data_IF_727321381327
#
_entry.id   IF_727321381327
#
_cell.length_a   1.000
_cell.length_b   1.000
_cell.length_c   1.000
_cell.angle_alpha   90.00
_cell.angle_beta   90.00
_cell.angle_gamma   90.00
#
_symmetry.space_group_name_H-M   'P 1'
#
loop_
_entity.id
_entity.type
_entity.pdbx_description
1 polymer ?
#
# COMPACT_ATOMS: atom_id res chain seq x y z
N UNK A 1 3.19 15.72 2.58
CA UNK A 1 4.76 15.40 2.76
C UNK A 1 5.04 15.28 1.00
N UNK A 2 4.08 14.54 0.48
CA UNK A 2 4.08 14.61 -1.07
C UNK A 2 4.73 16.46 -1.97
N UNK A 3 4.21 17.39 -1.51
CA UNK A 3 4.65 18.68 -1.46
C UNK A 3 5.99 19.28 -1.47
N UNK A 4 7.05 18.05 -0.56
CA UNK A 4 8.33 18.35 -0.15
C UNK A 4 9.41 17.43 -1.14
N UNK A 5 8.23 16.38 -1.34
CA UNK A 5 8.93 15.10 -2.20
C UNK A 5 8.98 15.91 -3.81
N UNK A 6 8.45 16.07 -4.03
CA UNK A 6 8.01 17.01 -5.14
C UNK A 6 9.43 17.83 -5.41
N UNK A 7 9.82 18.75 -4.38
CA UNK A 7 10.52 20.21 -4.44
C UNK A 7 11.69 18.97 -3.78
N UNK A 8 12.36 17.86 -3.75
CA UNK A 8 13.16 17.09 -3.42
C UNK A 8 13.46 17.24 -1.96
N UNK A 9 12.70 17.86 -1.19
CA UNK A 9 12.99 18.41 0.32
C UNK A 9 13.04 17.59 1.44
N UNK A 10 12.57 16.09 0.93
CA UNK A 10 12.02 15.48 2.40
C UNK A 10 13.78 15.00 2.44
N UNK A 11 14.10 14.78 3.73
CA UNK A 11 15.40 14.12 4.08
C UNK A 11 15.49 12.56 4.50
N UNK A 12 16.43 11.65 4.90
CA UNK A 12 16.13 10.48 5.37
C UNK A 12 16.10 10.56 7.08
N UNK A 13 16.47 12.19 7.82
CA UNK A 13 16.25 11.98 9.22
C UNK A 13 14.47 12.16 9.06
N UNK A 14 14.26 12.83 8.22
CA UNK A 14 12.49 12.99 8.16
C UNK A 14 11.88 11.60 7.88
N UNK A 15 12.41 11.24 6.63
CA UNK A 15 11.61 9.95 7.40
C UNK A 15 12.21 8.45 8.22
N UNK A 16 13.15 8.74 9.19
CA UNK A 16 13.41 8.04 10.33
C UNK A 16 12.30 8.51 11.57
N UNK A 17 11.73 9.85 11.51
CA UNK A 17 11.23 10.50 12.32
C UNK A 17 9.81 9.57 12.15
N UNK A 18 9.44 9.79 10.82
CA UNK A 18 8.24 8.98 10.20
C UNK A 18 8.00 7.15 10.74
N UNK A 19 9.00 6.98 10.40
CA UNK A 19 9.15 5.15 10.06
C UNK A 19 8.85 4.83 12.24
N UNK A 20 10.17 5.87 13.02
CA UNK A 20 9.68 5.71 14.63
C UNK A 20 8.44 5.99 15.09
N UNK A 21 7.43 6.79 14.20
CA UNK A 21 5.93 7.25 14.68
C UNK A 21 5.02 6.21 14.56
N UNK A 22 5.32 5.43 13.16
CA UNK A 22 4.60 4.56 12.71
C UNK A 22 5.15 3.31 13.72
N UNK A 23 6.50 2.47 14.24
CA UNK A 23 6.31 1.74 15.04
C UNK A 23 5.84 1.96 16.31
N UNK A 24 5.97 3.53 17.11
CA UNK A 24 5.51 3.62 18.47
C UNK A 24 3.76 3.16 18.40
N UNK A 25 3.10 3.82 16.88
CA UNK A 25 1.53 3.81 16.86
C UNK A 25 1.38 2.11 16.57
N UNK A 26 1.97 1.31 15.81
CA UNK A 26 1.62 0.28 15.38
C UNK A 26 1.77 -0.85 16.25
N UNK A 27 2.60 -0.68 17.97
CA UNK A 27 2.94 -1.47 18.62
C UNK A 27 2.30 -1.03 19.73
N UNK A 28 1.22 -0.01 19.79
CA UNK A 28 0.01 0.62 20.73
C UNK A 28 -1.45 0.14 19.59
N UNK A 29 -0.76 0.64 18.66
CA UNK A 29 -2.62 -0.23 17.75
C UNK A 29 -3.73 -1.48 18.43
N UNK A 30 -4.59 -0.99 18.48
CA UNK A 30 -5.23 -2.42 18.73
C UNK A 30 -5.19 -3.43 18.08
N UNK A 31 -5.39 -4.91 18.19
CA UNK A 31 -5.17 -5.59 17.96
C UNK A 31 -6.21 -6.94 18.59
N UNK A 32 -7.28 -7.39 18.10
CA UNK A 32 -8.41 -8.50 18.86
C UNK A 32 -8.43 -9.87 17.62
N UNK A 33 -9.25 -10.75 18.41
CA UNK A 33 -9.72 -11.90 17.37
C UNK A 33 -10.50 -11.21 16.23
N UNK A 34 -11.57 -9.77 16.42
CA UNK A 34 -11.98 -9.48 15.14
C UNK A 34 -10.93 -8.68 14.22
N UNK A 35 -9.88 -7.94 14.60
CA UNK A 35 -8.94 -7.40 13.84
C UNK A 35 -7.92 -8.33 13.16
N UNK A 36 -7.79 -9.37 14.07
CA UNK A 36 -7.08 -10.63 13.26
C UNK A 36 -7.54 -11.12 12.22
N UNK A 37 -9.09 -11.38 12.09
CA UNK A 37 -9.72 -12.03 10.89
C UNK A 37 -9.33 -11.13 9.87
N UNK A 38 -8.82 -10.08 9.72
CA UNK A 38 -8.71 -9.36 8.19
C UNK A 38 -7.54 -9.75 7.82
N UNK A 39 -6.51 -9.96 8.54
CA UNK A 39 -5.13 -10.96 7.87
C UNK A 39 -5.84 -12.53 7.59
N UNK A 40 -6.26 -13.06 7.87
CA UNK A 40 -6.90 -14.49 7.42
C UNK A 40 -6.67 -14.55 5.89
N UNK A 41 -5.73 -15.47 5.30
CA UNK A 41 -5.54 -15.75 4.11
C UNK A 41 -6.45 -15.79 2.79
N UNK A 42 -7.92 -16.49 3.44
CA UNK A 42 -9.21 -16.26 2.78
C UNK A 42 -9.24 -14.81 2.87
N UNK A 43 -9.80 -13.91 3.61
CA UNK A 43 -9.91 -12.44 3.30
C UNK A 43 -8.75 -11.39 2.62
N UNK A 44 -7.34 -12.05 2.85
CA UNK A 44 -6.55 -11.53 1.74
C UNK A 44 -6.49 -12.45 0.38
N UNK A 45 -7.23 -13.32 0.41
CA UNK A 45 -7.19 -13.79 -1.29
C UNK A 45 -8.93 -13.08 -2.15
N UNK A 46 -9.81 -12.83 -0.96
CA UNK A 46 -11.02 -12.02 -1.81
C UNK A 46 -10.78 -10.91 -1.65
N UNK A 47 -9.93 -10.10 -1.24
CA UNK A 47 -9.69 -8.72 -0.86
C UNK A 47 -8.41 -8.29 -2.63
N UNK A 48 -7.94 -9.36 -2.80
CA UNK A 48 -6.84 -9.53 -4.01
C UNK A 48 -8.11 -9.72 -5.60
N UNK A 49 -8.90 -10.77 -4.77
CA UNK A 49 -9.74 -11.17 -6.28
C UNK A 49 -10.74 -10.46 -6.25
N UNK A 50 -11.24 -10.02 -5.49
CA UNK A 50 -12.20 -7.75 -6.12
C UNK A 50 -11.55 -7.08 -6.63
N UNK A 51 -10.01 -6.63 -6.67
CA UNK A 51 -9.90 -5.40 -6.95
C UNK A 51 -9.57 -6.25 -8.58
N UNK A 52 -9.17 -7.39 -8.91
CA UNK A 52 -9.10 -8.18 -10.18
C UNK A 52 -10.27 -7.72 -10.83
N UNK A 53 -11.08 -8.44 -10.67
CA UNK A 53 -12.72 -8.62 -10.58
C UNK A 53 -13.26 -7.10 -11.42
N UNK A 54 -12.92 -6.22 -10.36
CA UNK A 54 -13.35 -4.44 -10.38
C UNK A 54 -12.62 -4.15 -11.54
N UNK A 55 -11.57 -4.41 -12.11
CA UNK A 55 -10.48 -3.87 -12.75
C UNK A 55 -10.52 -4.27 -14.24
N UNK A 56 -11.36 -5.41 -14.59
CA UNK A 56 -11.71 -6.31 -15.57
C UNK A 56 -12.12 -5.44 -16.85
N UNK A 57 -12.90 -4.38 -16.95
CA UNK A 57 -13.23 -3.49 -17.75
C UNK A 57 -12.87 -1.96 -18.01
N UNK A 58 -11.27 -2.14 -17.44
CA UNK A 58 -10.68 -1.36 -17.71
C UNK A 58 -9.20 -2.01 -18.61
N UNK A 59 -9.38 -3.51 -18.52
CA UNK A 59 -8.45 -4.04 -19.67
C UNK A 59 -8.44 -3.45 -20.77
N UNK A 60 -7.14 -3.11 -21.49
CA UNK A 60 -7.11 -2.31 -22.85
C UNK A 60 -7.60 -0.76 -22.71
N UNK A 61 -7.73 0.00 -21.37
CA UNK A 61 -7.90 0.77 -21.29
C UNK A 61 -6.88 1.31 -20.47
N UNK A 62 -6.72 1.38 -19.00
CA UNK A 62 -6.29 1.70 -18.31
C UNK A 62 -4.85 0.64 -17.80
N UNK A 63 -4.71 -0.05 -17.94
CA UNK A 63 -4.02 -1.79 -17.90
C UNK A 63 -3.98 -2.84 -19.02
N UNK A 64 -2.50 -2.53 -19.73
CA UNK A 64 -2.58 -3.84 -20.83
C UNK A 64 -3.29 -5.05 -20.24
N UNK A 65 -3.58 -5.77 -20.95
CA UNK A 65 -4.21 -7.18 -20.44
C UNK A 65 -2.92 -8.51 -20.03
N UNK A 66 -1.66 -8.38 -20.79
CA UNK A 66 -0.29 -9.15 -20.37
C UNK A 66 0.13 -8.59 -18.46
N UNK A 67 -0.30 -7.20 -18.97
CA UNK A 67 0.18 -6.94 -16.94
C UNK A 67 -0.44 -6.98 -15.88
N UNK A 68 -2.56 -7.16 -16.46
CA UNK A 68 -3.44 -7.71 -15.69
C UNK A 68 -2.85 -9.13 -15.47
N UNK A 69 -2.75 -10.21 -15.92
CA UNK A 69 -2.20 -11.63 -15.78
C UNK A 69 -0.77 -11.58 -15.33
N UNK A 70 -0.10 -10.93 -15.41
CA UNK A 70 1.25 -10.93 -14.88
C UNK A 70 1.00 -10.96 -13.32
N UNK A 71 0.48 -9.82 -12.94
CA UNK A 71 0.36 -9.38 -11.50
C UNK A 71 -0.42 -10.44 -10.77
N UNK A 72 -1.88 -10.64 -11.53
CA UNK A 72 -2.80 -11.40 -10.94
C UNK A 72 -2.14 -12.93 -10.44
N UNK A 73 -1.19 -13.28 -11.54
CA UNK A 73 -0.21 -14.51 -11.32
C UNK A 73 0.44 -14.79 -10.46
N UNK A 74 0.99 -13.50 -9.93
CA UNK A 74 1.97 -12.99 -9.40
C UNK A 74 1.38 -13.25 -8.02
N UNK A 75 0.09 -12.48 -7.69
CA UNK A 75 -0.34 -12.04 -6.54
C UNK A 75 -0.81 -13.40 -6.02
N UNK A 76 -1.24 -14.39 -6.97
CA UNK A 76 -1.92 -15.71 -6.65
C UNK A 76 -1.06 -16.77 -5.92
N UNK A 77 0.02 -16.96 -7.03
CA UNK A 77 1.43 -17.29 -6.59
C UNK A 77 2.17 -17.46 -5.05
N UNK A 78 1.88 -16.15 -4.99
CA UNK A 78 2.83 -15.50 -3.55
C UNK A 78 1.98 -15.93 -2.72
N UNK A 79 0.72 -15.31 -2.31
CA UNK A 79 -0.25 -16.33 -1.30
C UNK A 79 -0.21 -17.23 -1.50
N UNK A 80 -0.81 -18.59 -2.43
CA UNK A 80 -0.58 -20.07 -2.51
C UNK A 80 1.03 -20.31 -1.51
N UNK A 81 2.05 -19.44 -2.08
CA UNK A 81 3.52 -20.35 -1.88
C UNK A 81 4.01 -19.62 -0.29
N UNK A 82 2.80 -18.86 0.20
CA UNK A 82 3.29 -17.75 1.90
C UNK A 82 2.24 -18.28 2.30
N UNK A 83 1.30 -19.38 2.57
CA UNK A 83 0.26 -19.48 3.28
C UNK A 83 0.74 -19.54 4.65
N UNK A 84 1.82 -20.10 5.26
CA UNK A 84 2.26 -20.09 6.27
C UNK A 84 2.92 -18.89 6.78
N UNK A 85 3.26 -17.84 5.97
CA UNK A 85 3.77 -16.70 6.46
C UNK A 85 2.88 -16.07 6.91
N UNK A 86 1.60 -15.81 6.27
CA UNK A 86 0.33 -14.77 6.75
C UNK A 86 -0.15 -15.32 8.28
N UNK A 87 -0.56 -16.77 7.96
CA UNK A 87 -0.65 -17.43 9.62
C UNK A 87 -0.18 -16.43 10.40
N UNK A 88 0.98 -16.97 10.09
CA UNK A 88 2.44 -16.41 11.24
C UNK A 88 2.07 -15.15 11.51
N UNK A 89 1.56 -14.15 10.58
CA UNK A 89 1.49 -12.36 11.07
C UNK A 89 0.21 -12.85 11.89
N UNK A 90 -0.92 -13.17 11.65
CA UNK A 90 -2.13 -13.48 12.48
C UNK A 90 -1.59 -13.75 13.58
N UNK A 91 -1.19 -15.12 13.75
CA UNK A 91 -0.63 -15.22 15.32
C UNK A 91 0.13 -14.87 16.32
N UNK A 92 0.70 -13.77 15.53
CA UNK A 92 1.57 -12.77 15.97
C UNK A 92 1.76 -11.66 16.41
N UNK A 93 -0.25 -11.14 15.89
CA UNK A 93 -0.74 -10.18 15.81
C UNK A 93 -0.54 -8.97 15.58
N UNK A 94 0.36 -9.16 14.11
CA UNK A 94 0.77 -8.21 13.24
C UNK A 94 -0.55 -7.46 12.39
N UNK A 95 -2.22 -8.12 12.43
CA UNK A 95 -2.98 -7.30 12.15
C UNK A 95 -3.44 -6.33 13.29
N UNK A 96 -3.47 -5.25 13.43
CA UNK A 96 -3.98 -4.00 13.68
C UNK A 96 -4.75 -3.07 13.04
N UNK A 97 -5.34 -2.15 14.32
CA UNK A 97 -6.06 -1.31 13.57
C UNK A 97 -5.08 -0.03 12.90
N UNK A 98 -4.67 0.15 11.85
CA UNK A 98 -3.98 0.71 11.15
C UNK A 98 -4.33 2.03 11.03
N UNK A 99 -3.39 2.85 9.77
CA UNK A 99 -4.31 4.25 9.10
C UNK A 99 -5.76 3.87 8.26
N UNK A 100 -5.25 2.75 7.26
CA UNK A 100 -5.93 2.28 6.14
C UNK A 100 -5.39 2.81 4.77
N UNK A 101 -5.00 4.37 4.91
CA UNK A 101 -4.82 5.19 3.99
C UNK A 101 -3.40 5.91 3.64
N UNK A 102 -2.36 5.05 4.73
CA UNK A 102 -1.34 5.67 4.45
C UNK A 102 -0.62 6.07 3.59
N UNK A 103 -0.06 7.35 3.17
CA UNK A 103 0.67 8.14 1.85
C UNK A 103 1.06 9.11 1.97
N UNK A 104 2.07 9.76 1.39
CA UNK A 104 2.73 10.95 1.75
C UNK A 104 1.60 12.19 1.82
N UNK A 105 0.43 12.30 1.13
CA UNK A 105 -0.16 12.82 1.16
C UNK A 105 -0.88 13.49 2.53
N UNK A 106 -1.03 12.29 3.41
CA UNK A 106 -1.28 12.39 4.84
C UNK A 106 -0.51 12.41 5.81
N UNK A 107 0.93 13.23 5.76
CA UNK A 107 1.99 13.39 6.52
C UNK A 107 2.62 14.28 6.31
N UNK A 108 2.27 15.65 7.22
CA UNK A 108 2.98 16.56 7.28
C UNK A 108 3.94 16.74 8.18
N UNK A 109 4.88 17.82 7.82
CA UNK A 109 6.30 17.78 9.15
C UNK A 109 5.59 19.32 9.42
N UNK A 110 5.62 19.44 11.03
CA UNK A 110 5.38 20.76 11.77
C UNK A 110 5.68 21.05 12.73
N UNK A 111 5.81 21.57 13.71
CA UNK A 111 6.68 21.17 15.01
C UNK A 111 6.98 19.53 15.49
N UNK A 112 6.55 19.08 15.40
CA UNK A 112 5.84 17.53 15.64
C UNK A 112 5.75 16.72 14.06
N UNK A 113 5.48 15.62 13.59
CA UNK A 113 4.83 14.84 12.72
C UNK A 113 3.32 14.76 12.73
N UNK A 114 2.51 15.40 11.77
CA UNK A 114 1.18 15.00 11.87
C UNK A 114 0.65 14.42 10.65
N UNK A 115 0.03 12.98 11.29
CA UNK A 115 0.25 11.82 10.18
C UNK A 115 -1.96 11.84 10.31
N UNK A 116 -2.50 12.08 9.37
CA UNK A 116 -4.16 12.51 9.27
C UNK A 116 -4.81 11.94 8.37
N UNK A 117 -6.46 11.98 8.46
CA UNK A 117 -6.91 11.51 7.16
C UNK A 117 -6.93 9.96 7.12
N UNK A 118 -7.17 9.47 8.81
CA UNK A 118 -7.63 7.88 8.84
C UNK A 118 -8.42 7.60 8.31
N UNK A 119 -8.95 6.25 7.60
CA UNK A 119 -10.08 5.83 7.27
C UNK A 119 -10.96 5.71 8.71
N UNK A 120 -12.17 6.23 8.96
CA UNK A 120 -12.46 6.09 10.50
C UNK A 120 -14.13 5.02 10.09
N UNK A 121 -14.44 5.01 8.96
CA UNK A 121 -15.52 4.50 8.39
C UNK A 121 -15.77 3.13 8.02
N UNK A 122 -14.82 2.37 7.71
CA UNK A 122 -14.70 0.95 7.12
C UNK A 122 -13.58 0.71 7.54
N UNK A 123 -13.88 -0.82 8.98
CA UNK A 123 -13.04 -1.95 9.34
C UNK A 123 -12.10 -2.32 8.66
N UNK A 124 -12.76 -2.53 6.95
CA UNK A 124 -11.83 -3.09 6.26
C UNK A 124 -10.92 -2.68 5.57
N UNK A 125 -10.72 -1.30 5.21
CA UNK A 125 -9.95 -0.49 5.02
C UNK A 125 -8.84 -0.84 5.65
N UNK A 126 -9.11 -0.24 7.49
CA UNK A 126 -8.30 0.23 8.25
C UNK A 126 -7.52 -0.94 8.73
N UNK A 127 -8.08 -1.87 8.95
CA UNK A 127 -7.78 -3.20 9.85
C UNK A 127 -6.47 -3.97 8.97
N UNK A 128 -5.35 -3.88 8.76
CA UNK A 128 -4.69 -4.46 8.00
C UNK A 128 -3.29 -5.27 8.83
N UNK A 129 -2.37 -6.34 8.34
CA UNK A 129 -0.90 -5.97 8.72
C UNK A 129 -0.50 -4.74 8.73
N UNK A 130 0.41 -4.71 9.73
CA UNK A 130 1.74 -3.46 9.53
C UNK A 130 2.01 -3.61 8.38
N UNK A 131 2.75 -4.55 8.06
CA UNK A 131 3.77 -4.80 6.81
C UNK A 131 2.58 -4.02 5.64
N UNK A 132 1.62 -3.92 5.28
CA UNK A 132 0.85 -3.74 4.43
C UNK A 132 1.17 -1.93 4.20
N UNK A 133 1.14 -1.61 5.66
CA UNK A 133 0.66 -0.03 6.29
C UNK A 133 2.09 0.66 5.50
N UNK A 134 3.17 0.25 5.98
CA UNK A 134 4.75 0.73 5.96
C UNK A 134 4.92 0.45 4.22
N UNK A 135 4.45 -1.20 3.74
CA UNK A 135 4.58 -0.84 1.94
C UNK A 135 3.58 0.20 1.16
N UNK A 136 2.68 0.31 1.89
CA UNK A 136 1.97 1.40 1.08
C UNK A 136 2.61 3.10 0.76
N UNK A 137 3.24 3.47 2.22
CA UNK A 137 3.56 4.53 2.16
C UNK A 137 5.46 4.55 1.45
N UNK A 138 5.85 3.17 1.42
CA UNK A 138 7.32 2.61 0.71
C UNK A 138 6.83 2.63 -0.75
N UNK A 139 5.75 2.11 -1.25
CA UNK A 139 5.32 2.38 -2.71
C UNK A 139 4.95 3.79 -2.92
N UNK A 140 4.56 4.36 -2.49
CA UNK A 140 4.38 6.14 -2.50
C UNK A 140 5.40 6.85 -2.82
N UNK A 141 6.85 6.72 -1.60
CA UNK A 141 7.82 6.98 -2.44
C UNK A 141 8.35 6.70 -3.31
N UNK A 142 8.29 5.00 -3.96
CA UNK A 142 9.02 4.63 -5.61
C UNK A 142 8.18 5.44 -6.31
N UNK A 143 7.20 5.88 -6.15
CA UNK A 143 6.19 6.61 -7.55
C UNK A 143 6.37 7.83 -7.16
N UNK A 144 7.09 8.98 -6.07
CA UNK A 144 7.77 10.24 -6.32
C UNK A 144 9.25 9.66 -7.06
N UNK A 145 9.90 8.69 -6.79
CA UNK A 145 11.38 8.55 -7.55
C UNK A 145 12.20 8.64 -6.45
N UNK A 146 11.82 8.13 -5.66
CA UNK A 146 12.29 8.05 -4.04
C UNK A 146 12.56 6.67 -3.47
N UNK A 147 13.15 5.48 -4.34
CA UNK A 147 13.45 4.26 -4.43
C UNK A 147 14.81 4.29 -2.73
N UNK A 148 15.46 5.95 -2.82
CA UNK A 148 16.33 5.36 -1.77
C UNK A 148 15.63 5.60 -0.53
N UNK A 149 14.92 6.90 -0.39
CA UNK A 149 14.41 7.18 1.11
C UNK A 149 13.11 5.95 1.47
N UNK A 150 12.41 4.78 0.57
CA UNK A 150 11.66 4.04 0.59
C UNK A 150 11.97 2.91 1.08
N UNK A 151 13.35 2.77 0.81
CA UNK A 151 14.53 1.67 0.99
C UNK A 151 14.52 2.01 2.73
N UNK A 152 15.18 2.97 3.21
CA UNK A 152 15.47 3.46 3.64
C UNK A 152 14.54 3.28 5.56
N UNK A 153 13.41 4.09 5.07
CA UNK A 153 12.02 3.61 5.79
C UNK A 153 12.09 2.51 6.30
N UNK A 154 11.72 1.23 5.32
CA UNK A 154 11.75 0.30 5.54
C UNK A 154 12.64 -0.46 6.35
N UNK A 155 14.36 -0.26 5.90
CA UNK A 155 15.04 -0.59 7.13
C UNK A 155 15.39 -0.21 8.44
N UNK A 156 14.88 1.34 8.78
CA UNK A 156 14.76 1.89 9.59
C UNK A 156 13.39 1.50 10.66
N UNK A 157 12.30 1.40 9.88
CA UNK A 157 10.96 0.21 10.57
C UNK A 157 10.99 -1.09 11.12
N UNK A 158 12.15 -1.77 10.75
CA UNK A 158 12.39 -3.20 10.57
C UNK A 158 13.56 -3.57 11.53
N UNK A 159 14.44 -2.73 11.56
CA UNK A 159 15.09 -2.25 12.69
C UNK A 159 14.51 -1.92 14.17
N UNK A 160 13.56 -0.93 14.51
CA UNK A 160 12.83 -0.57 15.61
C UNK A 160 11.95 -1.41 15.71
N UNK A 161 11.18 -2.25 14.76
CA UNK A 161 10.21 -2.98 15.17
C UNK A 161 10.69 -4.01 15.24
N UNK A 162 11.69 -5.08 15.14
CA UNK A 162 12.15 -6.45 14.77
C UNK A 162 11.35 -7.14 13.88
N UNK A 163 10.63 -6.84 13.24
CA UNK A 163 10.00 -6.93 12.21
C UNK A 163 10.19 -7.56 10.84
N UNK A 164 11.31 -8.76 10.97
CA UNK A 164 12.09 -8.92 9.46
C UNK A 164 11.20 -9.56 8.70
N UNK A 165 9.90 -10.64 9.06
CA UNK A 165 8.98 -10.76 8.29
C UNK A 165 8.44 -9.68 7.02
N UNK A 166 8.24 -8.97 7.45
CA UNK A 166 8.07 -7.59 6.87
C UNK A 166 8.65 -7.53 5.28
N UNK A 167 10.01 -7.93 5.25
CA UNK A 167 10.96 -8.22 4.22
C UNK A 167 10.47 -8.74 3.29
N UNK A 168 10.39 -9.89 3.65
CA UNK A 168 9.61 -11.14 2.91
C UNK A 168 8.21 -10.65 2.03
N UNK A 169 7.11 -10.04 2.81
CA UNK A 169 5.92 -9.46 2.55
C UNK A 169 6.25 -8.38 1.50
N UNK A 170 7.27 -7.72 1.65
CA UNK A 170 7.33 -5.68 1.30
C UNK A 170 6.64 -5.77 -0.20
N UNK A 171 7.56 -6.74 -1.22
CA UNK A 171 7.29 -6.31 -2.87
C UNK A 171 5.50 -6.88 -3.11
N UNK A 172 5.06 -7.89 -2.35
CA UNK A 172 3.51 -8.46 -2.39
C UNK A 172 2.47 -7.30 -1.75
N UNK A 173 2.80 -6.49 -0.88
CA UNK A 173 1.93 -5.73 -0.28
C UNK A 173 1.90 -4.44 -1.25
N UNK A 174 3.52 -4.03 -1.97
CA UNK A 174 3.84 -2.95 -2.44
C UNK A 174 3.22 -2.92 -4.20
N UNK A 175 2.97 -4.42 -4.63
CA UNK A 175 2.35 -4.55 -5.37
C UNK A 175 0.82 -4.32 -5.52
N UNK A 176 0.16 -4.78 -4.32
CA UNK A 176 -1.42 -4.67 -4.08
C UNK A 176 -1.09 -3.31 -3.47
N UNK A 177 -0.76 -2.54 -3.23
CA UNK A 177 -0.98 -1.28 -3.00
C UNK A 177 -1.04 -0.23 -4.21
N UNK A 178 -0.04 -0.39 -4.77
CA UNK A 178 0.13 0.08 -6.34
C UNK A 178 -1.09 -0.41 -7.52
N UNK A 179 -1.03 -1.52 -7.22
CA UNK A 179 -2.78 -1.56 -8.02
C UNK A 179 -3.89 -1.56 -7.56
N UNK A 180 -3.98 -1.29 -6.03
CA UNK A 180 -5.22 -0.42 -5.49
C UNK A 180 -5.32 0.62 -6.00
N UNK A 181 -4.64 1.75 -5.95
CA UNK A 181 -4.44 3.01 -6.24
C UNK A 181 -4.37 3.04 -7.45
N UNK A 182 -4.10 2.00 -8.99
CA UNK A 182 -4.24 1.83 -10.07
C UNK A 182 -5.79 1.57 -10.37
N UNK A 183 -6.61 0.73 -10.01
CA UNK A 183 -8.05 0.94 -9.99
C UNK A 183 -8.80 1.61 -9.80
N UNK A 184 -8.32 2.44 -8.43
CA UNK A 184 -9.08 3.68 -7.68
C UNK A 184 -8.72 4.74 -8.77
N UNK A 185 -7.64 5.02 -9.52
CA UNK A 185 -7.82 6.04 -10.26
C UNK A 185 -8.69 5.76 -11.35
N UNK A 186 -8.63 3.90 -11.64
CA UNK A 186 -9.41 3.57 -13.15
C UNK A 186 -11.01 4.07 -12.98
N UNK A 187 -11.64 3.62 -11.57
CA UNK A 187 -13.16 4.37 -11.07
C UNK A 187 -13.23 6.20 -12.00
N UNK A 188 -12.07 6.56 -11.49
CA UNK A 188 -12.75 8.05 -12.22
C UNK A 188 -12.54 8.31 -13.51
N UNK A 189 -12.39 7.15 -13.92
CA UNK A 189 -12.84 7.33 -15.77
C UNK A 189 -14.00 7.21 -15.82
N UNK A 190 -15.03 6.86 -15.24
CA UNK A 190 -16.27 6.29 -15.13
C UNK A 190 -17.44 7.45 -14.92
N UNK A 191 -16.34 8.67 -14.23
CA UNK A 191 -17.06 9.35 -13.33
C UNK A 191 -17.85 10.77 -14.05
N UNK A 192 -19.39 10.89 -14.46
CA UNK A 192 -19.96 11.71 -15.29
C UNK A 192 -19.30 13.43 -15.06
N UNK A 193 -18.64 13.55 -14.10
CA UNK A 193 -18.41 14.74 -13.35
C UNK A 193 -16.96 15.24 -13.72
N UNK A 194 -16.06 14.37 -13.96
CA UNK A 194 -14.66 14.44 -14.53
C UNK A 194 -14.51 15.23 -16.00
N UNK A 195 -14.44 16.43 -16.26
CA UNK A 195 -13.94 16.61 -17.24
C UNK A 195 -12.79 15.32 -18.25
N UNK A 196 -13.36 15.92 -19.52
CA UNK A 196 -12.82 14.74 -20.45
C UNK A 196 -10.85 15.13 -20.26
N UNK A 197 -10.99 16.31 -20.42
CA UNK A 197 -9.17 16.89 -20.33
C UNK A 197 -8.42 16.27 -19.39
N UNK A 198 -9.56 15.94 -18.52
CA UNK A 198 -8.84 15.41 -17.12
C UNK A 198 -8.73 13.88 -17.50
N UNK A 199 -9.62 13.75 -17.86
CA UNK A 199 -9.74 12.02 -17.50
C UNK A 199 -8.25 11.34 -18.45
N UNK A 200 -7.79 12.52 -19.52
CA UNK A 200 -6.25 12.14 -19.87
C UNK A 200 -5.24 11.97 -18.94
N UNK A 201 -5.57 12.89 -17.91
CA UNK A 201 -4.44 12.31 -17.13
C UNK A 201 -4.98 11.49 -15.83
N UNK A 202 -6.02 11.30 -15.48
CA UNK A 202 -6.37 9.99 -14.39
C UNK A 202 -5.84 8.79 -15.17
N UNK A 203 -6.10 8.53 -16.50
CA UNK A 203 -6.07 7.42 -17.30
C UNK A 203 -4.15 7.72 -16.90
N UNK A 204 -3.44 8.71 -17.28
CA UNK A 204 -1.82 8.40 -17.40
C UNK A 204 -1.34 8.27 -16.12
N UNK A 205 -2.27 8.43 -14.90
CA UNK A 205 -2.31 8.57 -13.53
C UNK A 205 -2.41 6.91 -13.53
N UNK A 206 -3.28 6.40 -13.41
CA UNK A 206 -3.72 4.53 -13.28
C UNK A 206 -2.80 3.64 -13.97
N UNK A 207 -2.28 4.29 -15.55
CA UNK A 207 -1.67 3.32 -16.19
C UNK A 207 0.20 3.55 -15.35
N UNK A 208 0.55 4.71 -14.73
CA UNK A 208 1.80 4.44 -13.91
C UNK A 208 1.88 3.81 -12.58
N UNK A 209 0.36 3.52 -12.10
CA UNK A 209 0.51 2.95 -10.57
C UNK A 209 0.29 0.92 -11.16
N UNK A 210 -0.39 0.88 -12.52
CA UNK A 210 -0.31 -0.52 -12.65
C UNK A 210 0.97 -1.09 -13.08
N UNK A 211 1.78 0.27 -14.11
CA UNK A 211 3.51 0.08 -14.51
C UNK A 211 4.38 0.20 -12.79
N UNK A 212 4.07 0.64 -11.99
CA UNK A 212 4.43 0.35 -10.88
C UNK A 212 4.33 -1.36 -9.55
N UNK A 213 2.96 -1.35 -9.60
CA UNK A 213 2.70 -2.61 -9.73
C UNK A 213 3.14 -3.86 -10.03
N UNK A 214 3.63 -3.73 -11.45
CA UNK A 214 4.36 -4.71 -12.34
C UNK A 214 5.89 -4.85 -12.20
N UNK A 215 6.50 -3.59 -11.58
CA UNK A 215 7.67 -3.25 -11.50
C UNK A 215 8.33 -4.35 -9.80
N UNK A 216 7.13 -5.00 -9.19
CA UNK A 216 7.74 -5.15 -7.95
C UNK A 216 7.59 -7.13 -8.12
N UNK A 217 6.99 -7.73 -9.25
CA UNK A 217 6.77 -9.12 -9.58
C UNK A 217 8.31 -9.41 -10.39
N UNK A 218 9.16 -9.12 -10.48
CA UNK A 218 10.06 -9.14 -11.12
C UNK A 218 11.81 -9.13 -10.41
#
# INVERSE_FOLDING_TARGET
>A
MDVLLLKGQVTQEMIAKVAEKLVRFHQKAETNSKIAAFGKLDTIRRNCEENFSQTEKYIGVSIPARKYEQIKSYTNNFISSNSSLFDKRVSEGKIRDCHGDLHAAHICFTDDICIYDCIEFNDRFRYSDVASEVAFLAMDLDRYQRANLSKYLVNTYVELSHDEDLLRLLNFYKCYRAYVRGKVESFKLDDPYIPEKEKAKVLAIAKKYFQLAESYIW
#
